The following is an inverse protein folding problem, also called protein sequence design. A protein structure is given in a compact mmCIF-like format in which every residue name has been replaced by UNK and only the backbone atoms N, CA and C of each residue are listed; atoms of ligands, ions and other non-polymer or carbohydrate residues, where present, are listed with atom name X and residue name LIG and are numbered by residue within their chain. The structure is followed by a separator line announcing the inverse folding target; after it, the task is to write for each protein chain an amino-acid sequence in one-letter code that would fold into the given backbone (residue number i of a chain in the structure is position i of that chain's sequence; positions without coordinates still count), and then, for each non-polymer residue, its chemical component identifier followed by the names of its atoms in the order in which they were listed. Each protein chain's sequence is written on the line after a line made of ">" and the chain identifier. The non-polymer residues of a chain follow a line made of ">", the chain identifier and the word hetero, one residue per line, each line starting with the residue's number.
data_IF_380750314936
#
_entry.id   IF_380750314936
#
_cell.length_a   1.000
_cell.length_b   1.000
_cell.length_c   1.000
_cell.angle_alpha   90.00
_cell.angle_beta   90.00
_cell.angle_gamma   90.00
#
_symmetry.space_group_name_H-M   'P 1'
#
loop_
_entity.id
_entity.type
_entity.pdbx_description
1 polymer ?
#
# COMPACT_ATOMS: atom_id res chain seq x y z
N UNK A 1 -18.02 9.16 6.83
CA UNK A 1 -18.39 9.15 5.94
C UNK A 1 -16.92 8.61 5.27
N UNK A 2 -17.48 7.71 4.19
CA UNK A 2 -16.32 6.91 3.30
C UNK A 2 -16.93 7.26 1.92
N UNK A 3 -16.33 8.13 1.20
CA UNK A 3 -16.29 8.23 -0.28
C UNK A 3 -15.01 7.80 -1.44
N UNK A 4 -15.75 7.54 -2.21
CA UNK A 4 -14.53 6.46 -3.16
C UNK A 4 -15.40 7.05 -4.94
N UNK A 5 -13.72 6.83 -5.50
CA UNK A 5 -14.56 7.36 -6.96
C UNK A 5 -13.39 6.65 -7.91
N UNK A 6 -13.15 6.39 -9.21
CA UNK A 6 -12.59 6.26 -9.58
C UNK A 6 -12.00 7.43 -11.03
N UNK A 7 -10.65 7.15 -11.15
CA UNK A 7 -10.29 7.98 -11.73
C UNK A 7 -9.07 7.08 -12.83
N UNK A 8 -9.42 7.84 -14.29
CA UNK A 8 -8.71 7.31 -15.35
C UNK A 8 -7.41 7.96 -16.08
N UNK A 9 -6.71 7.28 -16.37
CA UNK A 9 -5.07 7.94 -16.76
C UNK A 9 -4.43 7.26 -17.09
N UNK A 10 -2.84 7.35 -17.41
CA UNK A 10 -1.94 6.65 -17.63
C UNK A 10 -1.00 6.29 -16.25
N UNK A 11 -0.31 5.11 -16.27
CA UNK A 11 0.66 4.98 -15.69
C UNK A 11 2.24 4.36 -16.58
N UNK A 12 3.50 4.97 -16.11
CA UNK A 12 4.60 5.11 -16.89
C UNK A 12 5.60 4.42 -15.99
N UNK A 13 6.01 3.10 -16.72
CA UNK A 13 7.01 2.35 -15.73
C UNK A 13 8.02 1.71 -16.75
N UNK A 14 9.61 1.95 -16.63
CA UNK A 14 10.49 0.88 -17.83
C UNK A 14 10.04 1.74 -19.05
N UNK A 15 9.55 2.80 -19.22
CA UNK A 15 9.47 3.41 -20.76
C UNK A 15 8.35 3.00 -21.34
N UNK A 16 7.55 2.07 -20.51
CA UNK A 16 6.02 2.09 -21.19
C UNK A 16 4.81 2.46 -20.64
N UNK A 17 3.77 3.03 -21.03
CA UNK A 17 2.74 3.99 -20.72
C UNK A 17 1.61 2.77 -20.67
N UNK A 18 0.71 2.64 -19.26
CA UNK A 18 -0.39 2.03 -20.01
C UNK A 18 -1.86 2.59 -19.12
N UNK A 19 -2.66 2.45 -19.77
CA UNK A 19 -4.25 2.83 -19.32
C UNK A 19 -4.28 2.23 -18.21
N UNK A 20 -4.78 2.77 -17.43
CA UNK A 20 -4.93 2.74 -15.74
C UNK A 20 -6.04 3.31 -15.33
N UNK A 21 -7.07 2.41 -14.51
CA UNK A 21 -8.17 3.35 -13.73
C UNK A 21 -7.46 2.96 -11.82
N UNK A 22 -7.65 4.23 -11.96
CA UNK A 22 -6.55 4.47 -9.89
C UNK A 22 -8.30 4.95 -9.05
N UNK A 23 -8.22 3.97 -7.96
CA UNK A 23 -9.20 4.34 -6.97
C UNK A 23 -8.85 5.58 -5.96
N UNK A 24 -9.77 6.38 -5.74
CA UNK A 24 -9.59 7.63 -5.11
C UNK A 24 -10.58 7.48 -3.90
N UNK A 25 -9.79 7.62 -2.07
CA UNK A 25 -10.89 7.63 -1.12
C UNK A 25 -10.67 8.95 -0.36
N UNK A 26 -12.09 8.78 0.11
CA UNK A 26 -11.85 10.08 1.20
C UNK A 26 -12.54 9.60 2.28
N UNK A 27 -11.87 9.87 3.45
CA UNK A 27 -12.55 9.29 4.89
C UNK A 27 -12.74 10.65 5.52
N UNK A 28 -13.32 10.86 6.66
CA UNK A 28 -13.89 11.97 7.14
C UNK A 28 -15.07 12.41 7.92
N UNK A 29 -15.70 13.30 8.06
CA UNK A 29 -16.74 13.58 8.16
C UNK A 29 -17.82 14.29 7.14
N UNK A 30 -18.70 15.41 8.33
CA UNK A 30 -19.47 16.33 6.87
C UNK A 30 -18.38 17.44 6.79
N UNK A 31 -17.26 17.74 8.05
CA UNK A 31 -16.63 19.05 8.24
C UNK A 31 -15.03 18.75 7.86
N UNK A 32 -14.84 17.77 8.00
CA UNK A 32 -13.05 17.67 7.26
C UNK A 32 -13.00 15.94 7.22
N UNK A 33 -11.85 15.64 6.05
CA UNK A 33 -11.35 14.66 5.52
C UNK A 33 -10.01 13.98 5.01
N UNK A 34 -9.63 13.18 4.95
CA UNK A 34 -8.10 12.88 4.27
C UNK A 34 -8.23 12.37 3.04
N UNK A 35 -7.49 12.71 2.19
CA UNK A 35 -7.52 11.96 0.73
C UNK A 35 -6.60 10.77 0.61
N UNK A 36 -6.73 9.83 -0.01
CA UNK A 36 -5.58 8.76 -0.08
C UNK A 36 -5.84 8.68 -2.08
N UNK A 37 -4.46 9.23 -2.46
CA UNK A 37 -3.53 9.57 -3.66
C UNK A 37 -4.92 10.57 -3.94
N UNK A 38 -3.87 11.25 -5.24
CA UNK A 38 -3.91 12.06 -6.10
C UNK A 38 -3.92 11.44 -7.58
N UNK A 39 -4.54 11.01 -8.36
CA UNK A 39 -4.00 9.73 -9.34
C UNK A 39 -4.44 11.26 -10.84
N UNK A 40 -5.80 10.62 -11.21
CA UNK A 40 -5.91 11.61 -12.60
C UNK A 40 -6.91 12.99 -12.86
N UNK A 41 -7.63 12.90 -12.04
CA UNK A 41 -8.75 13.77 -12.38
C UNK A 41 -9.03 14.78 -10.77
N UNK A 42 -8.32 15.79 -11.03
CA UNK A 42 -8.52 16.62 -9.04
C UNK A 42 -9.68 17.16 -9.42
N UNK A 43 -10.74 17.56 -10.14
CA UNK A 43 -12.17 18.46 -10.18
C UNK A 43 -13.11 17.30 -9.34
N UNK A 44 -13.08 15.69 -9.83
CA UNK A 44 -13.41 14.34 -9.86
C UNK A 44 -13.10 13.87 -7.64
N UNK A 45 -11.62 14.40 -7.86
CA UNK A 45 -11.54 14.07 -6.01
C UNK A 45 -12.35 15.76 -5.30
N UNK A 46 -12.02 17.04 -6.16
CA UNK A 46 -12.62 18.07 -5.10
C UNK A 46 -14.25 17.70 -4.58
N UNK A 47 -14.75 17.41 -6.09
CA UNK A 47 -16.27 16.84 -6.04
C UNK A 47 -16.73 15.74 -5.08
N UNK A 48 -15.71 14.95 -4.74
CA UNK A 48 -16.12 13.68 -3.67
C UNK A 48 -15.69 14.13 -2.36
N UNK A 49 -14.82 15.67 -2.52
CA UNK A 49 -14.41 15.90 -1.36
C UNK A 49 -15.44 17.36 -0.67
N UNK A 50 -16.33 17.72 -1.37
CA UNK A 50 -17.72 18.21 -1.34
C UNK A 50 -17.60 19.24 -0.15
N UNK A 51 -16.82 19.98 -0.52
CA UNK A 51 -16.00 21.74 0.60
C UNK A 51 -15.99 21.28 1.79
N UNK A 52 -15.21 20.38 2.12
CA UNK A 52 -15.00 19.70 3.38
C UNK A 52 -13.42 20.29 3.35
N UNK A 53 -12.87 20.52 4.94
CA UNK A 53 -11.62 20.76 4.74
C UNK A 53 -10.95 19.48 4.89
N UNK A 54 -9.72 19.57 3.73
CA UNK A 54 -8.84 18.59 3.72
C UNK A 54 -7.76 18.83 4.56
N UNK A 55 -7.88 17.74 5.27
CA UNK A 55 -6.18 17.70 6.27
C UNK A 55 -5.13 17.04 5.73
N UNK A 56 -5.13 16.43 4.86
CA UNK A 56 -3.48 16.27 4.08
C UNK A 56 -3.95 15.10 2.88
N UNK A 57 -3.21 15.05 2.21
CA UNK A 57 -3.03 14.11 0.82
C UNK A 57 -2.44 12.99 1.71
N UNK A 58 -2.61 11.65 1.95
CA UNK A 58 -1.87 10.72 1.94
C UNK A 58 -1.24 9.50 1.25
N UNK A 59 -0.40 9.56 0.69
CA UNK A 59 0.10 9.00 -0.51
C UNK A 59 0.46 7.55 -0.01
N UNK A 60 0.14 6.60 -0.81
CA UNK A 60 -0.08 5.50 -0.61
C UNK A 60 1.20 4.48 -0.95
N UNK A 61 1.99 5.13 -2.24
CA UNK A 61 2.90 5.20 -2.77
C UNK A 61 3.21 6.64 -3.63
N UNK A 62 4.45 6.95 -4.37
CA UNK A 62 5.16 7.47 -5.68
C UNK A 62 5.35 7.02 -6.81
N UNK A 63 4.33 6.28 -7.48
CA UNK A 63 4.54 5.98 -8.53
C UNK A 63 3.30 7.27 -9.73
N UNK A 64 3.56 7.50 -10.59
CA UNK A 64 2.97 8.69 -11.43
C UNK A 64 1.10 8.59 -11.37
N UNK A 65 1.18 7.49 -11.36
CA UNK A 65 -0.64 7.05 -11.30
C UNK A 65 -1.02 7.05 -9.95
N UNK A 66 -0.42 7.82 -8.67
CA UNK A 66 -1.16 7.87 -7.33
C UNK A 66 -0.59 9.02 -6.91
N UNK A 67 0.09 9.86 -7.57
CA UNK A 67 0.54 11.34 -7.48
C UNK A 67 0.49 12.46 -8.32
N UNK A 68 0.25 11.77 -9.39
CA UNK A 68 0.63 12.54 -10.86
C UNK A 68 0.27 14.19 -10.49
N UNK A 69 -1.08 14.33 -9.75
CA UNK A 69 -2.13 15.12 -9.37
C UNK A 69 -1.74 15.77 -7.81
N UNK A 70 -0.91 15.22 -6.99
CA UNK A 70 -0.64 15.79 -5.87
C UNK A 70 -0.72 17.08 -5.19
N UNK A 71 0.25 17.88 -6.51
CA UNK A 71 0.59 18.80 -6.43
C UNK A 71 -0.43 20.02 -6.50
N UNK A 72 -0.97 19.63 -8.10
CA UNK A 72 -2.03 20.77 -8.21
C UNK A 72 -3.32 20.52 -7.39
N UNK A 73 -3.88 19.17 -6.13
CA UNK A 73 -4.80 18.73 -5.47
C UNK A 73 -4.33 20.01 -3.94
N UNK A 74 -3.24 19.51 -3.90
CA UNK A 74 -2.65 20.58 -2.33
C UNK A 74 -2.79 21.83 -2.48
N UNK A 75 -2.73 22.48 -4.02
CA UNK A 75 -2.88 24.00 -4.42
C UNK A 75 -4.11 24.29 -4.15
N UNK A 76 -5.43 23.39 -4.43
CA UNK A 76 -6.84 23.48 -4.66
C UNK A 76 -7.27 23.42 -3.26
N UNK A 77 -6.79 22.71 -2.46
CA UNK A 77 -7.08 22.40 -1.36
C UNK A 77 -6.33 23.16 -0.15
N UNK A 78 -4.74 23.59 0.06
CA UNK A 78 -4.50 23.80 1.06
C UNK A 78 -3.73 22.91 1.89
N UNK A 79 -4.18 21.57 1.79
CA UNK A 79 -3.60 20.48 2.63
C UNK A 79 -2.02 19.46 2.38
N UNK A 80 -1.38 19.60 2.89
CA UNK A 80 0.23 18.92 3.25
C UNK A 80 -0.39 17.70 2.44
N UNK A 81 0.72 17.38 1.73
CA UNK A 81 1.24 16.29 0.97
C UNK A 81 1.97 15.05 1.80
N UNK A 82 1.25 14.01 2.47
CA UNK A 82 2.41 13.21 3.04
C UNK A 82 2.86 11.92 2.52
N UNK A 83 4.22 11.56 2.51
CA UNK A 83 4.63 10.63 1.63
C UNK A 83 5.77 9.43 2.74
N UNK A 84 6.06 8.36 2.41
CA UNK A 84 6.98 7.96 3.40
C UNK A 84 8.27 8.08 2.55
N UNK A 85 9.19 8.27 3.37
CA UNK A 85 10.77 8.84 2.94
C UNK A 85 11.44 7.75 1.88
N UNK A 86 11.09 6.54 2.17
CA UNK A 86 11.89 5.91 1.11
C UNK A 86 11.27 5.98 -0.20
N UNK A 87 10.22 6.25 -0.69
CA UNK A 87 9.25 6.50 -2.22
C UNK A 87 10.27 8.48 -2.49
N UNK A 88 10.84 8.88 -1.64
CA UNK A 88 11.14 10.24 -2.12
C UNK A 88 12.37 10.34 -3.37
N UNK A 89 12.41 9.00 -3.86
CA UNK A 89 13.52 8.68 -4.93
C UNK A 89 12.41 8.85 -6.31
N UNK A 90 11.63 7.84 -6.07
CA UNK A 90 10.39 8.21 -7.06
C UNK A 90 9.25 9.23 -7.26
N UNK A 91 9.09 10.01 -6.32
CA UNK A 91 8.49 10.89 -6.26
C UNK A 91 8.92 12.10 -6.97
N UNK A 92 10.30 12.14 -7.11
CA UNK A 92 11.20 13.20 -7.54
C UNK A 92 10.86 13.02 -9.02
N UNK A 93 11.11 11.48 -9.83
CA UNK A 93 10.80 11.63 -11.08
C UNK A 93 9.42 11.96 -11.43
N UNK A 94 8.35 11.93 -10.87
CA UNK A 94 7.24 12.70 -11.14
C UNK A 94 7.32 14.55 -11.25
N UNK A 95 7.59 14.58 -9.36
CA UNK A 95 7.79 15.84 -9.24
C UNK A 95 9.34 16.42 -8.98
N UNK A 96 10.06 17.23 -10.12
CA UNK A 96 11.17 17.37 -9.76
C UNK A 96 11.55 18.69 -8.40
N UNK A 97 10.68 18.82 -9.08
CA UNK A 97 10.66 21.00 -8.44
C UNK A 97 9.52 20.78 -7.03
N UNK A 98 9.16 19.65 -6.71
CA UNK A 98 7.82 20.02 -5.40
C UNK A 98 8.62 18.91 -4.78
N UNK A 99 8.69 19.31 -3.50
CA UNK A 99 9.00 18.10 -2.37
C UNK A 99 7.85 17.88 -1.58
N UNK A 100 7.52 16.98 -0.88
CA UNK A 100 5.80 16.31 -0.30
C UNK A 100 6.23 17.49 0.85
N UNK A 101 5.00 17.84 1.57
CA UNK A 101 5.06 18.82 2.59
C UNK A 101 5.31 18.06 4.03
N UNK A 102 5.38 16.49 4.04
CA UNK A 102 5.89 15.76 5.28
C UNK A 102 5.79 14.10 4.96
N UNK A 103 6.30 13.61 6.10
CA UNK A 103 6.67 12.44 5.97
C UNK A 103 5.68 11.33 6.74
N UNK A 104 5.17 9.75 6.01
CA UNK A 104 4.69 9.44 6.58
C UNK A 104 5.49 8.24 7.71
N UNK A 105 5.00 8.54 8.79
CA UNK A 105 5.77 7.27 9.38
C UNK A 105 5.61 5.94 10.17
N UNK A 106 5.82 5.40 9.89
CA UNK A 106 5.33 3.90 10.67
C UNK A 106 4.86 4.00 11.87
N UNK A 107 3.59 3.37 11.77
CA UNK A 107 2.73 2.73 13.38
C UNK A 107 2.47 4.63 13.86
N UNK A 108 2.62 5.55 13.09
CA UNK A 108 2.09 7.04 13.55
C UNK A 108 0.48 6.54 12.91
N UNK A 109 -0.46 7.61 14.02
CA UNK A 109 -1.70 8.17 13.96
C UNK A 109 -2.26 9.22 13.49
N UNK A 110 -2.69 8.97 12.17
CA UNK A 110 -3.56 10.32 11.59
C UNK A 110 -5.13 10.31 11.92
N UNK A 111 -5.06 11.47 12.75
CA UNK A 111 -6.30 11.54 13.15
C UNK A 111 -7.49 12.31 12.45
N UNK A 112 -8.34 12.07 12.17
CA UNK A 112 -9.51 12.27 11.35
C UNK A 112 -10.88 11.98 11.75
N UNK A 113 -11.86 13.31 12.01
CA UNK A 113 -13.24 13.24 12.00
C UNK A 113 -13.23 12.05 13.08
N UNK A 114 -12.69 11.89 14.11
CA UNK A 114 -13.40 11.21 15.33
C UNK A 114 -12.19 9.51 15.02
N UNK A 115 -11.64 9.37 14.35
CA UNK A 115 -10.95 8.10 13.27
C UNK A 115 -9.57 8.37 13.74
N UNK A 116 -8.22 7.22 14.14
CA UNK A 116 -7.13 6.88 14.65
C UNK A 116 -7.23 5.95 13.16
N UNK A 117 -6.02 6.64 12.62
CA UNK A 117 -5.40 5.93 10.87
C UNK A 117 -3.99 5.49 11.59
N UNK A 118 -3.77 4.61 11.64
CA UNK A 118 -1.93 3.85 11.92
C UNK A 118 -1.57 3.55 10.16
N UNK A 119 -0.60 4.40 9.83
CA UNK A 119 0.17 4.06 8.93
C UNK A 119 1.01 3.09 8.99
N UNK A 120 1.21 2.10 8.26
CA UNK A 120 1.67 0.78 7.99
C UNK A 120 2.57 1.20 7.13
N UNK A 121 4.09 0.34 7.45
CA UNK A 121 4.96 0.43 6.01
C UNK A 121 4.94 -0.44 5.86
N UNK A 122 4.68 -0.78 4.19
CA UNK A 122 4.27 -2.29 3.24
C UNK A 122 5.07 -2.01 2.48
N UNK A 123 6.72 -2.29 2.48
CA UNK A 123 7.39 -2.10 1.55
C UNK A 123 7.24 -3.31 0.73
N UNK A 124 7.58 -3.15 -0.73
CA UNK A 124 7.31 -4.35 -1.77
C UNK A 124 7.13 -3.85 -3.03
N UNK A 125 6.16 -3.28 -3.46
CA UNK A 125 5.59 -2.22 -4.88
C UNK A 125 6.43 -1.09 -5.11
N UNK A 126 6.59 -0.32 -4.12
CA UNK A 126 7.86 0.58 -3.83
C UNK A 126 8.30 0.31 -2.35
N UNK A 127 9.26 1.04 -2.55
CA UNK A 127 10.16 0.90 -1.23
C UNK A 127 9.54 1.46 -0.01
N UNK A 128 8.80 2.93 -0.58
CA UNK A 128 8.02 3.74 1.01
C UNK A 128 6.72 2.98 0.38
N UNK A 129 6.09 2.48 -0.21
CA UNK A 129 4.51 1.59 -0.12
C UNK A 129 3.84 1.75 1.39
N UNK A 130 2.88 1.96 1.61
CA UNK A 130 1.95 2.94 2.84
C UNK A 130 1.06 1.81 2.70
N UNK A 131 0.21 1.32 3.66
CA UNK A 131 -1.34 0.41 4.11
C UNK A 131 -1.50 1.60 4.92
N UNK A 132 -3.20 2.22 5.24
CA UNK A 132 -3.92 3.06 6.64
C UNK A 132 -5.08 1.69 7.25
N UNK A 133 -4.54 1.64 8.33
CA UNK A 133 -5.54 0.92 9.57
C UNK A 133 -5.79 1.68 9.93
N UNK A 134 -7.72 1.37 10.52
CA UNK A 134 -8.29 1.99 11.04
C UNK A 134 -8.77 1.08 12.48
N UNK A 135 -8.58 0.74 13.23
CA UNK A 135 -8.87 -0.28 14.69
C UNK A 135 -10.40 -0.12 14.79
N UNK A 136 -10.98 1.25 14.66
CA UNK A 136 -12.39 1.59 15.52
C UNK A 136 -13.46 1.52 14.19
N UNK A 137 -13.07 1.11 12.94
CA UNK A 137 -13.83 1.30 12.19
C UNK A 137 -14.30 -0.07 11.33
N UNK A 138 -15.54 -1.08 11.50
CA UNK A 138 -15.50 -2.32 11.31
C UNK A 138 -16.14 -2.02 9.58
N UNK A 139 -16.02 -1.81 8.55
CA UNK A 139 -16.06 -1.49 7.38
C UNK A 139 -14.54 -2.14 6.42
N UNK A 140 -14.98 -2.85 5.54
CA UNK A 140 -13.64 -3.15 4.72
C UNK A 140 -13.37 -2.22 3.26
N UNK A 141 -12.17 -1.84 3.16
CA UNK A 141 -12.33 -0.88 1.70
C UNK A 141 -11.48 -1.86 0.63
N UNK A 142 -11.60 -1.84 -0.31
CA UNK A 142 -11.55 -2.95 -1.80
C UNK A 142 -10.57 -1.70 -2.75
N UNK A 143 -9.61 -1.67 -2.97
CA UNK A 143 -8.72 -1.04 -4.09
C UNK A 143 -9.01 -2.21 -5.06
N UNK A 144 -9.53 -2.07 -6.19
CA UNK A 144 -9.51 -3.40 -7.23
C UNK A 144 -8.48 -2.30 -8.67
N UNK A 145 -8.01 -3.15 -9.25
CA UNK A 145 -7.69 -2.33 -10.67
C UNK A 145 -7.81 -3.56 -11.66
N UNK A 146 -8.05 -2.69 -12.69
CA UNK A 146 -8.68 -4.13 -14.11
C UNK A 146 -7.48 -3.92 -15.24
N UNK A 147 -7.06 -4.47 -14.90
CA UNK A 147 -5.69 -4.86 -16.08
C UNK A 147 -6.43 -6.24 -17.15
N UNK A 148 -6.21 -6.06 -18.47
CA UNK A 148 -6.40 -7.12 -19.08
C UNK A 148 -5.27 -7.93 -19.50
N UNK A 149 -5.20 -8.39 -18.47
CA UNK A 149 -4.14 -9.94 -18.87
C UNK A 149 -2.67 -10.17 -18.59
N UNK A 150 -2.47 -9.81 -17.86
CA UNK A 150 -1.06 -10.17 -16.51
C UNK A 150 -1.23 -9.65 -14.99
N UNK A 151 -0.93 -10.83 -14.39
CA UNK A 151 -1.40 -10.18 -12.82
C UNK A 151 0.20 -9.88 -12.28
N UNK A 152 -0.19 -8.61 -11.69
CA UNK A 152 0.85 -8.33 -10.14
C UNK A 152 0.00 -7.57 -9.41
N UNK A 153 -0.89 -8.12 -8.38
CA UNK A 153 -1.95 -7.68 -7.99
C UNK A 153 -1.45 -6.86 -6.56
N UNK A 154 -1.58 -5.47 -6.86
CA UNK A 154 -2.28 -4.43 -5.95
C UNK A 154 -2.81 -5.28 -4.78
N UNK A 155 -2.01 -4.76 -3.52
CA UNK A 155 -2.78 -4.64 -2.11
C UNK A 155 -3.54 -3.36 -2.37
N UNK A 156 -4.91 -4.09 -1.66
CA UNK A 156 -5.63 -2.72 -1.72
C UNK A 156 -5.36 -2.19 -0.40
N UNK A 157 -5.93 -0.50 -0.31
CA UNK A 157 -5.74 -0.06 0.92
C UNK A 157 -6.45 -0.70 1.41
N UNK A 158 -6.14 -1.65 2.65
CA UNK A 158 -6.78 -2.42 3.48
C UNK A 158 -7.12 -2.04 4.62
N UNK A 159 -8.29 -1.55 4.46
CA UNK A 159 -9.09 -0.95 6.00
C UNK A 159 -8.91 -3.13 6.81
N UNK A 160 -8.05 -3.52 6.94
CA UNK A 160 -8.33 -4.80 7.73
C UNK A 160 -9.14 -4.12 8.98
N UNK A 161 -10.06 -5.13 9.50
CA UNK A 161 -10.65 -5.00 10.74
C UNK A 161 -9.45 -6.83 11.59
N UNK A 162 -9.10 -6.66 12.44
CA UNK A 162 -8.61 -7.91 13.34
C UNK A 162 -10.10 -8.22 13.49
N UNK A 163 -10.38 -9.27 13.51
CA UNK A 163 -10.98 -10.79 15.01
C UNK A 163 -8.86 -11.53 14.94
N UNK A 164 -8.62 -11.46 16.04
CA UNK A 164 -7.79 -12.48 16.67
C UNK A 164 -7.04 -13.17 15.81
N UNK A 165 -5.88 -13.02 16.08
CA UNK A 165 -5.17 -14.76 15.92
C UNK A 165 -3.51 -14.41 15.89
N UNK A 166 -2.28 -14.99 16.92
CA UNK A 166 -1.38 -14.91 16.95
C UNK A 166 -0.44 -15.94 15.68
N UNK A 167 0.79 -15.25 15.27
CA UNK A 167 1.52 -15.53 14.27
C UNK A 167 2.83 -16.10 15.01
N UNK A 168 3.13 -17.72 14.89
CA UNK A 168 3.85 -18.01 15.11
C UNK A 168 5.14 -17.96 13.85
N UNK A 169 6.11 -17.92 14.17
CA UNK A 169 7.26 -18.23 12.89
C UNK A 169 7.34 -19.39 12.17
N UNK A 170 7.75 -19.26 10.81
CA UNK A 170 7.95 -20.66 10.04
C UNK A 170 8.91 -21.56 10.58
N UNK A 171 8.90 -22.98 10.46
CA UNK A 171 9.97 -23.66 10.51
C UNK A 171 10.48 -24.04 9.62
N UNK A 172 12.05 -23.80 9.30
CA UNK A 172 13.16 -24.22 7.84
C UNK A 172 12.67 -25.46 7.70
N UNK A 173 13.29 -25.22 6.33
CA UNK A 173 12.96 -26.77 5.84
C UNK A 173 13.82 -27.39 5.92
N UNK A 174 13.52 -28.67 6.03
CA UNK A 174 14.23 -29.61 6.02
C UNK A 174 14.38 -30.38 4.06
N UNK A 175 15.27 -31.14 3.60
CA UNK A 175 15.74 -31.46 2.22
C UNK A 175 15.31 -32.88 2.61
N UNK A 176 14.44 -33.93 1.49
CA UNK A 176 13.82 -34.85 1.37
C UNK A 176 14.53 -36.45 1.72
N UNK A 177 13.99 -36.92 2.41
CA UNK A 177 14.40 -38.52 2.69
C UNK A 177 14.86 -39.67 2.05
N UNK A 178 15.98 -40.13 1.63
CA UNK A 178 16.08 -41.61 1.71
C UNK A 178 16.35 -42.50 2.59
N UNK A 179 15.27 -43.66 1.90
CA UNK A 179 14.82 -44.91 3.09
C UNK A 179 15.84 -45.70 2.66
N UNK A 180 16.06 -46.85 3.33
CA UNK A 180 17.24 -47.64 3.66
C UNK A 180 16.91 -48.49 4.58
N UNK A 181 16.06 -49.74 4.55
CA UNK A 181 15.73 -50.44 5.86
C UNK A 181 17.36 -51.43 5.98
N UNK A 182 17.03 -51.57 7.74
CA UNK A 182 17.41 -52.73 8.26
C UNK A 182 18.10 -54.56 7.53
N UNK A 183 19.37 -54.70 7.57
CA UNK A 183 19.09 -56.27 8.17
C UNK A 183 20.80 -56.44 8.97
N UNK A 184 20.49 -57.11 10.43
CA UNK A 184 20.85 -58.16 11.06
C UNK A 184 21.60 -59.31 10.05
N UNK A 185 22.94 -59.62 10.62
CA UNK A 185 23.39 -60.67 10.94
C UNK A 185 25.34 -61.12 10.87
N UNK A 186 25.06 -61.69 12.05
CA UNK A 186 26.78 -62.11 12.26
C UNK A 186 27.28 -63.24 11.47
N UNK A 187 29.01 -63.09 11.91
CA UNK A 187 30.02 -64.69 11.22
C UNK A 187 30.74 -63.84 11.01
N UNK A 188 31.99 -63.77 12.03
CA UNK A 188 33.22 -65.21 11.79
C UNK A 188 33.92 -65.30 10.76
N UNK A 189 35.72 -65.13 10.99
CA UNK A 189 36.75 -65.50 10.93
C UNK A 189 37.00 -65.29 9.33
N UNK A 190 38.64 -65.32 9.17
CA UNK A 190 39.91 -65.88 9.44
C UNK A 190 41.01 -64.72 8.26
N UNK A 191 42.02 -64.53 9.16
CA UNK A 191 43.31 -65.04 9.61
C UNK A 191 44.28 -65.05 7.97
N UNK A 192 45.45 -64.13 8.04
CA UNK A 192 46.29 -64.51 7.59
C UNK A 192 46.69 -63.69 6.17
N UNK A 193 47.70 -62.53 6.45
CA UNK A 193 48.76 -63.08 5.78
C UNK A 193 49.72 -61.56 6.05
#
# INVERSE_FOLDING_TARGET
>A
MIGHTVTSGTFSLGGQTFDVDNNVWVLGNDSECVIFDAPHDVEAIIDLVAGRNVLAVLATHAHDDHIGHAPQLAERTGAPILLHAADLPLWRLTHPDREPDGMLVADEIVKVAGTSLQVLHTPGHTPGACSFYAPDRRRRLHGRHSLPGRAWCDRPLVLRLRPDHRLHPPSAAHPPTGDGRAHRARHRHDDRR
#
